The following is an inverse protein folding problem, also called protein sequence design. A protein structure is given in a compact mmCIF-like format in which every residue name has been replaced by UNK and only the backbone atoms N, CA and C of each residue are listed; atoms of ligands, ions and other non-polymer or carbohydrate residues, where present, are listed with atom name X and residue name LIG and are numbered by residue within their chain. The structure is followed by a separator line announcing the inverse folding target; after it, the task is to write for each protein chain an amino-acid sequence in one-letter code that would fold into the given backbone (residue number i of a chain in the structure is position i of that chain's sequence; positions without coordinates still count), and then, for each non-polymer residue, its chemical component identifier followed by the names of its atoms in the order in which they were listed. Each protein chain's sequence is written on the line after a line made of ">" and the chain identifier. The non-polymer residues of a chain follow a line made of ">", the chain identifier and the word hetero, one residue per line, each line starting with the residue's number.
data_IF_085163697962
#
_entry.id   IF_085163697962
#
_cell.length_a   1.000
_cell.length_b   1.000
_cell.length_c   1.000
_cell.angle_alpha   90.00
_cell.angle_beta   90.00
_cell.angle_gamma   90.00
#
_symmetry.space_group_name_H-M   'P 1'
#
loop_
_entity.id
_entity.type
_entity.pdbx_description
1 polymer ?
#
# COMPACT_ATOMS: atom_id res chain seq x y z
N UNK A 1 -10.73 19.35 8.88
CA UNK A 1 -9.70 19.24 10.01
C UNK A 1 -9.16 17.77 9.35
N UNK A 2 -7.66 18.14 9.94
CA UNK A 2 -6.72 17.14 8.91
C UNK A 2 -6.91 15.66 9.74
N UNK A 3 -7.18 14.71 8.52
CA UNK A 3 -7.34 13.45 8.52
C UNK A 3 -5.97 12.89 8.87
N UNK A 4 -5.05 13.09 9.94
CA UNK A 4 -3.32 12.20 10.14
C UNK A 4 -4.39 10.70 10.23
N UNK A 5 -3.42 10.63 9.10
CA UNK A 5 -3.80 8.76 8.76
C UNK A 5 -2.92 8.30 9.78
N UNK A 6 -3.58 7.47 10.59
CA UNK A 6 -2.93 6.79 11.70
C UNK A 6 -2.27 5.51 11.75
N UNK A 7 -0.87 5.38 11.90
CA UNK A 7 -0.01 4.15 11.43
C UNK A 7 -1.30 3.11 11.09
N UNK A 8 -2.09 2.69 12.32
CA UNK A 8 -2.78 1.64 11.70
C UNK A 8 -3.36 1.79 10.44
N UNK A 9 -4.24 2.72 10.18
CA UNK A 9 -5.13 2.95 9.16
C UNK A 9 -3.85 2.95 7.62
N UNK A 10 -2.41 3.81 7.99
CA UNK A 10 -1.27 3.31 6.85
C UNK A 10 -0.95 1.57 6.84
N UNK A 11 -0.97 1.13 7.83
CA UNK A 11 -1.11 -0.46 7.63
C UNK A 11 -2.11 -1.23 7.30
N UNK A 12 -3.20 -1.16 7.49
CA UNK A 12 -4.54 -1.42 7.04
C UNK A 12 -4.73 -1.04 5.39
N UNK A 13 -4.25 -0.05 4.73
CA UNK A 13 -4.25 0.27 3.44
C UNK A 13 -3.38 -0.58 2.96
N UNK A 14 -2.11 -0.78 3.33
CA UNK A 14 -0.67 -1.66 2.77
C UNK A 14 -1.32 -2.78 2.63
N UNK A 15 -2.38 -3.36 3.73
CA UNK A 15 -2.48 -4.75 3.70
C UNK A 15 -3.81 -5.27 2.57
N UNK A 16 -4.31 -4.10 2.40
CA UNK A 16 -5.69 -4.25 1.22
C UNK A 16 -5.07 -4.11 -0.02
N UNK A 17 -4.33 -2.85 -0.39
CA UNK A 17 -3.29 -2.69 -1.55
C UNK A 17 -2.81 -4.02 -1.55
N UNK A 18 -1.56 -4.86 -0.86
CA UNK A 18 -1.07 -5.71 -1.48
C UNK A 18 -1.95 -7.00 -1.92
N UNK A 19 -3.10 -7.37 -1.10
CA UNK A 19 -4.26 -8.10 -1.74
C UNK A 19 -4.59 -7.70 -2.99
N UNK A 20 -4.86 -6.57 -3.30
CA UNK A 20 -5.05 -6.15 -4.80
C UNK A 20 -3.59 -6.32 -5.73
N UNK A 21 -2.30 -6.10 -5.73
CA UNK A 21 -1.20 -6.62 -6.19
C UNK A 21 -1.42 -8.02 -6.12
N UNK A 22 -1.47 -8.72 -5.22
CA UNK A 22 -1.51 -10.33 -5.54
C UNK A 22 -2.53 -11.10 -6.50
N UNK A 23 -4.24 -9.93 -6.20
CA UNK A 23 -5.12 -10.36 -6.97
C UNK A 23 -4.58 -10.17 -8.92
N UNK A 24 -3.90 -8.70 -8.73
CA UNK A 24 -3.22 -8.20 -10.18
C UNK A 24 -2.59 -9.32 -11.34
N UNK A 25 -1.72 -9.52 -9.88
CA UNK A 25 -0.61 -10.54 -10.06
C UNK A 25 -1.82 -12.01 -11.10
N UNK A 26 -2.33 -11.89 -10.07
CA UNK A 26 -2.67 -13.33 -10.99
C UNK A 26 -3.47 -13.63 -11.79
N UNK A 27 -4.76 -12.45 -12.01
CA UNK A 27 -5.07 -12.09 -13.32
C UNK A 27 -4.26 -11.42 -14.52
N UNK A 28 -2.74 -11.45 -14.01
CA UNK A 28 -2.20 -11.46 -15.36
C UNK A 28 -2.06 -10.08 -15.81
N UNK A 29 -2.13 -9.01 -14.70
CA UNK A 29 -1.86 -7.46 -14.98
C UNK A 29 -0.66 -7.25 -13.74
N UNK A 30 0.31 -7.00 -14.82
CA UNK A 30 1.77 -6.71 -13.70
C UNK A 30 1.74 -5.54 -13.74
N UNK A 31 1.79 -4.72 -14.68
CA UNK A 31 1.66 -3.51 -14.56
C UNK A 31 0.43 -2.76 -13.37
N UNK A 32 -0.55 -3.00 -12.59
CA UNK A 32 -1.27 -2.53 -11.98
C UNK A 32 -0.88 -3.25 -10.87
N UNK A 33 -0.09 -4.22 -10.86
CA UNK A 33 0.54 -4.90 -9.73
C UNK A 33 1.62 -4.00 -8.95
N UNK A 34 2.32 -3.68 -10.19
CA UNK A 34 3.62 -3.09 -10.09
C UNK A 34 3.36 -1.38 -9.72
N UNK A 35 2.08 -1.06 -9.85
CA UNK A 35 1.78 0.11 -9.46
C UNK A 35 1.12 -0.06 -7.99
N UNK A 36 0.21 -0.77 -7.45
CA UNK A 36 0.08 -0.65 -6.13
C UNK A 36 1.27 -0.92 -5.55
N UNK A 37 2.42 -2.31 -5.84
CA UNK A 37 3.71 -1.88 -5.04
C UNK A 37 4.29 -0.62 -5.06
N UNK A 38 4.59 0.12 -5.75
CA UNK A 38 5.26 1.77 -5.47
C UNK A 38 4.52 2.27 -4.27
N UNK A 39 3.05 2.33 -4.39
CA UNK A 39 2.41 3.10 -3.54
C UNK A 39 2.31 2.48 -2.15
N UNK A 40 2.44 0.94 -1.62
CA UNK A 40 2.70 0.46 -0.61
C UNK A 40 4.56 0.42 -0.22
N UNK A 41 5.31 1.24 -1.05
CA UNK A 41 6.63 1.28 -0.97
C UNK A 41 6.37 2.56 -0.19
N UNK A 42 5.89 3.81 -0.90
CA UNK A 42 5.56 4.90 -0.33
C UNK A 42 5.04 4.94 1.27
N UNK A 43 3.84 4.31 1.33
CA UNK A 43 3.34 4.46 2.90
C UNK A 43 4.64 3.49 3.63
N UNK A 44 5.30 2.36 3.66
CA UNK A 44 6.14 1.65 3.89
C UNK A 44 7.41 2.79 5.16
N UNK A 45 7.55 4.32 3.80
CA UNK A 45 8.74 4.82 3.86
C UNK A 45 8.13 5.54 4.93
N UNK A 46 7.08 6.17 4.80
CA UNK A 46 6.24 7.16 5.54
C UNK A 46 6.24 6.46 7.58
N UNK A 47 6.20 5.04 7.10
CA UNK A 47 5.65 4.69 8.52
C UNK A 47 7.08 3.88 9.27
N UNK A 48 8.24 4.01 8.07
CA UNK A 48 9.94 4.27 8.64
C UNK A 48 10.12 5.65 9.08
N UNK A 49 9.60 6.18 9.00
CA UNK A 49 10.22 7.79 9.19
C UNK A 49 9.12 8.19 10.34
N UNK A 50 8.17 7.48 10.90
CA UNK A 50 7.47 7.22 12.25
C UNK A 50 7.75 6.65 13.37
N UNK A 51 8.56 6.79 13.92
CA UNK A 51 9.02 5.61 14.62
C UNK A 51 8.08 5.46 15.96
#
# INVERSE_FOLDING_TARGET
>A
MGTTHSVNEIRTAIRELSARADLARKEGRPDDAAEIERRIDGYRGELAERP
#
